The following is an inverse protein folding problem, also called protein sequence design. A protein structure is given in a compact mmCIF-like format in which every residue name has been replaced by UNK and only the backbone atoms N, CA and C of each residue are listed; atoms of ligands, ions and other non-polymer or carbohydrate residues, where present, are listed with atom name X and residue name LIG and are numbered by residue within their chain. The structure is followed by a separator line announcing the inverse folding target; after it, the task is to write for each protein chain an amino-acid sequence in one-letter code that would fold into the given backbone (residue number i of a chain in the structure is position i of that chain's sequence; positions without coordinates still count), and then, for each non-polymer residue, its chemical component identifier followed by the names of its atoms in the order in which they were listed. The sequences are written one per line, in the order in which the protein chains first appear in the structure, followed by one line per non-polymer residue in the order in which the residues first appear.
data_IF_915431824609
#
_entry.id   IF_915431824609
#
_cell.length_a   1.000
_cell.length_b   1.000
_cell.length_c   1.000
_cell.angle_alpha   90.00
_cell.angle_beta   90.00
_cell.angle_gamma   90.00
#
_symmetry.space_group_name_H-M   'P 1'
#
loop_
_entity.id
_entity.type
_entity.pdbx_description
1 polymer ?
#
# COMPACT_ATOMS: atom_id res chain seq x y z
N UNK A 1 32.29 -6.93 -60.79
CA UNK A 1 33.11 -6.52 -59.12
C UNK A 1 31.82 -5.88 -58.76
N UNK A 2 30.81 -4.88 -59.84
CA UNK A 2 29.89 -3.55 -59.62
C UNK A 2 28.48 -4.41 -59.01
N UNK A 3 28.44 -5.37 -58.62
CA UNK A 3 26.91 -5.79 -58.36
C UNK A 3 27.20 -6.46 -56.67
N UNK A 4 28.36 -6.95 -56.24
CA UNK A 4 29.00 -7.10 -55.37
C UNK A 4 29.31 -5.84 -54.11
N UNK A 5 29.68 -4.93 -54.75
CA UNK A 5 29.36 -4.11 -54.00
C UNK A 5 28.24 -3.08 -53.52
N UNK A 6 27.28 -3.00 -54.61
CA UNK A 6 26.06 -2.95 -54.17
C UNK A 6 25.18 -3.20 -53.44
N UNK A 7 25.72 -4.96 -53.29
CA UNK A 7 24.56 -5.49 -52.45
C UNK A 7 25.52 -5.25 -51.20
N UNK A 8 26.83 -5.16 -50.84
CA UNK A 8 27.23 -4.93 -49.79
C UNK A 8 27.35 -3.69 -48.77
N UNK A 9 26.66 -2.27 -50.29
CA UNK A 9 26.56 -1.42 -49.99
C UNK A 9 24.71 -0.89 -49.13
N UNK A 10 23.84 -2.00 -49.50
CA UNK A 10 22.52 -2.14 -49.61
C UNK A 10 22.42 -2.71 -47.77
N UNK A 11 23.23 -3.73 -47.45
CA UNK A 11 23.57 -4.27 -46.66
C UNK A 11 23.90 -3.39 -45.29
N UNK A 12 25.09 -2.46 -45.55
CA UNK A 12 25.35 -1.68 -44.34
C UNK A 12 24.48 -0.87 -43.98
N UNK A 13 23.67 -0.28 -45.53
CA UNK A 13 22.72 1.17 -45.07
C UNK A 13 21.10 0.08 -44.70
N UNK A 14 21.01 -1.05 -44.73
CA UNK A 14 20.14 -1.48 -44.15
C UNK A 14 20.61 -2.04 -42.44
N UNK A 15 21.82 -2.74 -42.29
CA UNK A 15 22.01 -2.62 -41.17
C UNK A 15 22.19 -1.52 -40.36
N UNK A 16 22.44 -0.22 -40.31
CA UNK A 16 22.55 1.10 -39.86
C UNK A 16 20.65 1.53 -39.21
N UNK A 17 20.21 1.54 -40.48
CA UNK A 17 18.45 1.38 -40.01
C UNK A 17 18.18 0.70 -39.53
N UNK A 18 17.92 -0.73 -39.30
CA UNK A 18 18.00 -1.56 -38.05
C UNK A 18 18.39 -1.06 -36.67
N UNK A 19 19.96 -1.08 -36.56
CA UNK A 19 20.54 -0.47 -35.05
C UNK A 19 19.60 0.72 -34.50
N UNK A 20 19.83 1.80 -35.73
CA UNK A 20 18.84 3.10 -35.18
C UNK A 20 17.54 2.76 -34.77
N UNK A 21 16.79 2.02 -35.82
CA UNK A 21 14.99 1.71 -35.18
C UNK A 21 15.42 0.64 -33.96
N UNK A 22 15.96 0.09 -33.66
CA UNK A 22 16.29 -0.86 -32.29
C UNK A 22 16.32 -0.01 -31.06
N UNK A 23 17.34 1.12 -31.31
CA UNK A 23 17.95 1.95 -30.33
C UNK A 23 16.74 3.06 -29.81
N UNK A 24 15.91 3.65 -30.95
CA UNK A 24 15.20 4.79 -31.07
C UNK A 24 13.63 4.19 -30.30
N UNK A 25 13.01 2.91 -30.87
CA UNK A 25 12.12 1.95 -29.85
C UNK A 25 12.39 1.46 -29.15
N UNK A 26 14.24 0.83 -28.57
CA UNK A 26 14.23 1.09 -26.94
C UNK A 26 14.03 1.88 -26.09
N UNK A 27 14.81 3.16 -26.79
CA UNK A 27 14.84 4.65 -26.05
C UNK A 27 13.16 5.15 -26.08
N UNK A 28 12.53 4.97 -26.77
CA UNK A 28 10.95 4.76 -26.42
C UNK A 28 10.48 3.83 -25.36
N UNK A 29 10.27 2.99 -25.64
CA UNK A 29 9.76 1.84 -24.82
C UNK A 29 10.51 1.86 -23.60
N UNK A 30 11.41 2.16 -23.11
CA UNK A 30 11.89 2.73 -21.90
C UNK A 30 11.42 3.98 -21.44
N UNK A 31 10.90 4.92 -21.70
CA UNK A 31 10.42 6.49 -21.94
C UNK A 31 11.30 7.32 -21.77
N UNK A 32 12.85 6.92 -22.08
CA UNK A 32 13.56 7.77 -22.32
C UNK A 32 13.71 9.14 -23.15
N UNK A 33 12.85 9.00 -24.13
CA UNK A 33 12.36 10.18 -25.19
C UNK A 33 11.70 11.68 -25.05
N UNK A 34 10.65 10.83 -23.95
CA UNK A 34 9.36 11.44 -23.44
C UNK A 34 9.31 12.24 -21.87
N UNK A 35 10.29 11.95 -21.06
CA UNK A 35 10.59 12.28 -19.69
C UNK A 35 10.42 10.98 -18.75
N UNK A 36 10.47 10.74 -18.04
CA UNK A 36 10.72 9.90 -17.15
C UNK A 36 9.33 8.97 -17.33
N UNK A 37 8.75 7.43 -17.72
CA UNK A 37 8.04 6.92 -17.57
C UNK A 37 7.24 7.08 -16.83
N UNK A 38 6.37 7.60 -16.91
CA UNK A 38 4.83 8.10 -15.85
C UNK A 38 4.62 6.77 -15.54
N UNK A 39 4.98 6.11 -14.11
CA UNK A 39 4.43 4.88 -13.48
C UNK A 39 3.22 5.45 -13.39
N UNK A 40 2.15 4.84 -13.44
CA UNK A 40 0.88 4.74 -13.32
C UNK A 40 1.04 3.59 -12.25
N UNK A 41 1.66 3.13 -11.38
CA UNK A 41 1.72 2.09 -10.66
C UNK A 41 0.59 2.88 -9.69
N UNK A 42 0.08 2.10 -9.23
CA UNK A 42 -1.07 2.91 -8.59
C UNK A 42 -0.77 3.02 -6.85
N UNK A 43 -0.66 3.81 -6.08
CA UNK A 43 0.16 4.39 -5.24
C UNK A 43 -0.77 2.92 -4.24
N UNK A 44 -0.22 2.19 -3.08
CA UNK A 44 -0.88 1.56 -1.72
C UNK A 44 -2.01 2.13 -1.80
N UNK A 45 -3.53 1.68 -1.61
CA UNK A 45 -4.58 2.49 -1.03
C UNK A 45 -4.92 1.26 -0.12
N UNK A 46 -5.51 1.75 1.17
CA UNK A 46 -5.95 0.64 2.29
C UNK A 46 -7.16 1.45 2.38
N UNK A 47 -8.66 0.14 2.57
CA UNK A 47 -9.56 0.37 3.13
C UNK A 47 -10.21 -0.52 4.72
N UNK A 48 -10.86 0.46 5.50
CA UNK A 48 -11.29 -0.14 6.25
C UNK A 48 -12.55 -0.71 6.48
N UNK A 49 -12.98 -1.25 5.82
CA UNK A 49 -14.31 -2.67 5.36
C UNK A 49 -15.07 -2.59 6.91
N UNK A 50 -14.57 -3.17 8.11
CA UNK A 50 -15.45 -3.56 9.01
C UNK A 50 -14.72 -2.53 10.42
N UNK A 51 -15.37 -2.09 11.55
CA UNK A 51 -14.79 -1.22 12.75
C UNK A 51 -15.42 -1.52 13.85
N UNK A 52 -14.52 -1.89 14.91
CA UNK A 52 -15.68 -2.04 16.18
C UNK A 52 -14.77 -1.88 17.31
N UNK A 53 -15.47 -1.52 18.75
CA UNK A 53 -14.48 -1.33 19.78
C UNK A 53 -15.26 -1.52 21.21
N UNK A 54 -14.33 -2.78 21.98
CA UNK A 54 -15.10 -3.04 23.27
C UNK A 54 -13.89 -2.69 24.69
N UNK A 55 -14.81 -2.48 25.36
CA UNK A 55 -13.74 -1.83 26.70
C UNK A 55 -13.47 -3.33 27.32
N UNK A 56 -12.28 -3.61 27.56
CA UNK A 56 -11.55 -4.70 28.18
C UNK A 56 -10.29 -4.51 29.67
N UNK A 57 -10.44 -5.03 29.92
CA UNK A 57 -9.91 -4.88 31.58
C UNK A 57 -8.45 -4.29 31.77
N UNK A 58 -7.60 -4.16 30.42
CA UNK A 58 -6.34 -3.88 29.74
C UNK A 58 -6.30 -2.52 29.12
N UNK A 59 -7.54 -2.01 28.56
CA UNK A 59 -7.50 -1.21 28.07
C UNK A 59 -8.71 -1.41 27.32
N UNK A 60 -8.41 -0.69 25.79
CA UNK A 60 -10.01 -0.74 24.78
C UNK A 60 -9.30 -1.54 23.67
N UNK A 61 -10.33 -2.83 23.51
CA UNK A 61 -9.79 -3.55 22.15
C UNK A 61 -10.34 -2.96 21.09
N UNK A 62 -10.03 -2.55 19.90
CA UNK A 62 -10.29 -2.04 18.52
C UNK A 62 -9.89 -3.43 17.81
N UNK A 63 -10.89 -3.27 17.23
CA UNK A 63 -10.94 -4.60 15.74
C UNK A 63 -11.64 -3.59 14.61
N UNK A 64 -10.39 -3.78 13.53
CA UNK A 64 -10.22 -3.12 12.14
C UNK A 64 -10.35 -4.89 11.27
N UNK A 65 -11.26 -4.57 10.28
CA UNK A 65 -11.31 -5.30 9.24
C UNK A 65 -10.15 -4.41 8.28
N UNK A 66 -8.95 -4.60 7.53
CA UNK A 66 -8.24 -3.74 6.96
C UNK A 66 -8.12 -4.35 5.34
N UNK A 67 -8.54 -4.14 3.92
CA UNK A 67 -8.06 -4.57 3.08
C UNK A 67 -7.09 -3.48 2.18
N UNK A 68 -6.04 -3.87 1.12
CA UNK A 68 -5.44 -3.34 0.24
C UNK A 68 -6.33 -3.56 -0.79
N UNK A 69 -6.90 -2.23 -1.66
CA UNK A 69 -7.64 -2.23 -2.79
C UNK A 69 -6.63 -1.98 -4.12
N UNK A 70 -5.89 -0.95 -3.84
CA UNK A 70 -5.19 -0.30 -4.67
C UNK A 70 -3.38 -0.42 -4.74
N UNK A 71 -2.90 -0.67 -5.92
CA UNK A 71 -0.99 -0.67 -5.67
C UNK A 71 -0.45 -1.56 -6.08
N UNK A 72 1.00 -1.74 -6.32
CA UNK A 72 1.75 -2.87 -6.91
C UNK A 72 1.59 -3.95 -6.30
N UNK A 73 1.46 -4.90 -6.55
CA UNK A 73 1.38 -6.79 -6.29
C UNK A 73 2.94 -7.14 -5.44
N UNK A 74 3.69 -6.09 -5.70
CA UNK A 74 5.40 -6.41 -5.49
C UNK A 74 5.33 -5.71 -4.05
N UNK A 75 4.75 -4.78 -3.30
CA UNK A 75 4.84 -4.37 -2.03
C UNK A 75 3.65 -4.26 -1.21
N UNK A 76 3.17 -4.69 0.12
CA UNK A 76 2.09 -4.63 0.11
C UNK A 76 1.82 -2.89 0.29
N UNK A 77 0.66 -2.54 0.98
CA UNK A 77 0.27 -1.28 1.48
C UNK A 77 0.90 -1.58 2.59
N UNK A 78 1.08 -0.12 3.34
CA UNK A 78 1.37 -0.05 5.00
C UNK A 78 0.77 1.35 5.30
N UNK A 79 0.78 0.88 6.68
CA UNK A 79 0.17 2.07 7.68
C UNK A 79 0.99 2.26 9.16
N UNK A 80 2.20 2.85 8.70
CA UNK A 80 2.83 3.13 10.20
C UNK A 80 2.20 4.26 11.39
N UNK A 81 1.32 4.78 10.94
CA UNK A 81 0.82 5.77 11.84
C UNK A 81 -0.66 5.80 11.77
N UNK A 82 -1.50 5.51 13.06
CA UNK A 82 -2.75 5.09 13.32
C UNK A 82 -3.13 6.38 13.91
N UNK A 83 -4.49 7.70 13.68
CA UNK A 83 -4.80 7.92 14.79
C UNK A 83 -6.03 7.57 15.33
N UNK A 84 -6.54 7.88 16.36
CA UNK A 84 -7.80 7.91 17.30
C UNK A 84 -8.47 9.19 17.90
N UNK A 85 -9.78 9.66 17.39
CA UNK A 85 -9.72 10.94 17.57
C UNK A 85 -11.24 10.99 17.91
N UNK A 86 -11.37 12.22 18.44
CA UNK A 86 -13.03 12.57 18.51
C UNK A 86 -13.09 14.37 18.20
N UNK A 87 -13.65 14.83 18.67
CA UNK A 87 -13.98 16.66 18.78
C UNK A 87 -13.09 16.87 19.74
N UNK A 88 -12.45 17.04 20.11
CA UNK A 88 -11.56 17.02 21.37
C UNK A 88 -10.45 16.75 21.71
N UNK A 89 -10.27 15.41 21.10
CA UNK A 89 -8.55 14.64 21.67
C UNK A 89 -8.41 13.52 20.96
N UNK A 90 -7.29 13.56 20.59
CA UNK A 90 -6.82 12.19 19.45
C UNK A 90 -5.63 11.49 20.18
N UNK A 91 -5.35 10.37 19.96
CA UNK A 91 -3.69 9.75 20.24
C UNK A 91 -3.56 9.45 18.94
N UNK A 92 -1.86 9.50 18.77
CA UNK A 92 -1.16 8.52 17.53
C UNK A 92 -0.89 7.35 17.92
N UNK A 93 -0.94 6.59 17.36
CA UNK A 93 -0.07 5.13 17.75
C UNK A 93 0.91 4.69 16.53
N UNK A 94 2.22 4.94 16.48
CA UNK A 94 3.28 4.62 16.00
C UNK A 94 2.97 3.13 15.39
N UNK A 95 4.19 3.23 14.45
CA UNK A 95 4.11 1.50 13.99
C UNK A 95 4.77 0.48 15.15
N UNK A 96 5.83 0.83 15.95
CA UNK A 96 5.76 0.02 17.25
C UNK A 96 4.66 -0.25 18.12
N UNK A 97 4.09 1.05 18.48
CA UNK A 97 2.55 1.00 19.32
C UNK A 97 1.45 0.27 18.87
N UNK A 98 1.29 -0.40 17.22
CA UNK A 98 0.76 -0.91 16.32
C UNK A 98 0.66 -2.40 16.34
N UNK A 99 2.55 -2.81 16.09
CA UNK A 99 3.15 -4.29 16.38
C UNK A 99 2.52 -4.30 18.22
N UNK A 100 2.89 -3.49 19.14
CA UNK A 100 3.01 -4.06 20.21
C UNK A 100 1.62 -4.66 20.81
N UNK A 101 0.82 -3.80 20.53
CA UNK A 101 -0.61 -3.52 21.04
C UNK A 101 -1.49 -4.39 20.04
N UNK A 102 -0.99 -5.35 18.89
CA UNK A 102 -1.91 -6.33 17.98
C UNK A 102 -1.83 -7.58 18.66
N UNK A 103 -2.66 -7.85 19.27
CA UNK A 103 -3.14 -9.05 20.17
C UNK A 103 -3.07 -10.51 19.50
N UNK A 104 -4.10 -10.37 18.13
CA UNK A 104 -4.84 -11.08 16.75
C UNK A 104 -4.80 -10.55 15.60
N UNK A 105 -4.19 -11.45 15.16
CA UNK A 105 -4.81 -11.04 13.13
C UNK A 105 -5.48 -12.47 12.61
N UNK A 106 -6.58 -11.96 12.34
CA UNK A 106 -7.39 -12.84 11.56
C UNK A 106 -7.25 -13.23 10.60
N UNK A 107 -6.67 -14.01 9.20
CA UNK A 107 -6.82 -13.73 7.87
C UNK A 107 -7.74 -14.14 7.40
N UNK A 108 -8.49 -13.15 5.88
CA UNK A 108 -9.88 -13.79 4.90
C UNK A 108 -9.37 -15.38 4.59
N UNK A 109 -10.04 -16.01 4.54
CA UNK A 109 -10.07 -17.80 3.93
C UNK A 109 -9.15 -17.93 2.81
N UNK A 110 -9.84 -16.50 1.83
CA UNK A 110 -9.08 -16.14 0.63
C UNK A 110 -7.96 -15.84 0.42
N UNK A 111 -7.17 -15.41 1.52
CA UNK A 111 -5.86 -15.04 1.52
C UNK A 111 -5.04 -16.12 1.14
N UNK A 112 -4.21 -16.34 -0.17
CA UNK A 112 -3.39 -17.23 -0.20
C UNK A 112 -2.26 -17.27 0.34
N UNK A 113 -1.09 -17.77 -0.24
CA UNK A 113 -0.14 -18.00 0.48
C UNK A 113 0.34 -16.34 0.78
N UNK A 114 0.05 -15.86 0.55
CA UNK A 114 0.34 -14.32 1.14
C UNK A 114 -0.41 -14.16 2.57
N UNK A 115 0.51 -13.60 3.38
CA UNK A 115 -0.25 -13.33 4.71
C UNK A 115 -0.02 -11.71 4.86
N UNK A 116 -0.94 -11.48 6.08
CA UNK A 116 -1.32 -10.10 6.50
C UNK A 116 -0.57 -10.34 7.88
N UNK A 117 0.51 -8.71 8.22
CA UNK A 117 0.88 -9.09 9.07
C UNK A 117 1.19 -7.72 10.20
N UNK A 118 1.54 -7.60 11.27
CA UNK A 118 2.25 -6.13 11.93
C UNK A 118 3.63 -6.54 12.02
N UNK A 119 4.39 -5.09 11.88
CA UNK A 119 6.18 -4.99 12.54
C UNK A 119 6.41 -3.42 13.20
N UNK A 120 7.09 -3.32 13.78
CA UNK A 120 7.73 -2.65 14.57
C UNK A 120 8.19 -1.30 13.18
N UNK A 121 7.94 -1.50 12.18
CA UNK A 121 8.87 -0.93 11.64
C UNK A 121 7.67 -0.07 10.45
N UNK A 122 6.73 -1.17 9.76
CA UNK A 122 5.30 -0.29 8.62
C UNK A 122 4.25 -0.36 9.21
N UNK A 123 3.95 -1.22 10.96
CA UNK A 123 2.94 -0.95 11.94
C UNK A 123 2.09 -2.05 10.85
N UNK A 124 0.89 -1.40 10.52
CA UNK A 124 -0.17 -2.59 9.30
C UNK A 124 0.46 -3.00 8.27
N UNK A 125 0.22 -4.46 7.70
CA UNK A 125 0.98 -4.59 6.42
C UNK A 125 -0.21 -5.58 5.94
N UNK A 126 -0.63 -4.94 4.54
CA UNK A 126 -1.83 -5.43 4.38
C UNK A 126 -1.68 -6.25 2.80
N UNK A 127 -1.63 -6.99 2.05
CA UNK A 127 -1.03 -7.58 0.80
C UNK A 127 -2.19 -7.14 -0.27
N UNK A 128 -1.92 -6.92 -1.21
CA UNK A 128 -2.91 -6.64 -2.26
C UNK A 128 -3.63 -7.17 -2.33
N UNK A 129 -5.30 -7.03 -2.58
CA UNK A 129 -5.66 -8.29 -2.95
C UNK A 129 -6.29 -9.04 -1.57
N UNK A 130 -6.22 -8.86 -0.11
CA UNK A 130 -6.04 -9.61 0.89
C UNK A 130 -7.08 -8.81 1.57
N UNK A 131 -7.49 -9.15 2.47
CA UNK A 131 -7.98 -8.38 3.34
C UNK A 131 -7.91 -9.28 5.21
N UNK A 132 -7.53 -8.53 6.16
CA UNK A 132 -7.33 -9.29 7.45
C UNK A 132 -7.75 -8.25 8.52
N UNK A 133 -8.49 -9.23 9.85
CA UNK A 133 -9.17 -8.27 10.81
C UNK A 133 -7.54 -8.46 11.91
N UNK A 134 -7.47 -7.27 12.24
CA UNK A 134 -6.49 -6.86 13.36
C UNK A 134 -7.24 -6.31 14.50
N UNK A 135 -7.22 -6.91 15.50
CA UNK A 135 -7.18 -6.68 16.91
C UNK A 135 -5.95 -6.01 17.83
N UNK A 136 -6.44 -5.29 18.23
CA UNK A 136 -5.61 -4.16 19.11
C UNK A 136 -5.82 -4.00 20.71
N UNK A 137 -5.42 -4.31 21.35
CA UNK A 137 -5.77 -3.92 23.06
C UNK A 137 -4.82 -1.98 22.99
N UNK A 138 -5.46 -1.12 22.77
CA UNK A 138 -4.80 0.27 23.37
C UNK A 138 -4.70 -0.05 24.36
N UNK A 139 -3.51 0.41 25.20
CA UNK A 139 -3.65 0.52 27.04
C UNK A 139 -4.17 1.79 27.39
N UNK A 140 -5.04 2.30 26.97
CA UNK A 140 -6.37 3.50 27.32
C UNK A 140 -7.67 2.84 27.37
N UNK A 141 -8.54 3.20 28.45
CA UNK A 141 -9.85 3.50 28.67
C UNK A 141 -10.47 4.56 27.73
N UNK A 142 -10.93 4.53 26.70
CA UNK A 142 -11.38 5.55 26.58
C UNK A 142 -12.64 5.55 26.30
N UNK A 143 -13.19 6.57 26.94
CA UNK A 143 -14.53 7.06 27.79
C UNK A 143 -16.28 6.69 26.75
N UNK A 144 -16.90 6.61 27.07
CA UNK A 144 -18.05 6.22 26.12
C UNK A 144 -18.32 7.00 25.16
N UNK A 145 -18.34 6.91 23.81
CA UNK A 145 -18.39 8.08 22.62
C UNK A 145 -18.08 7.92 21.18
N UNK A 146 -17.87 8.62 20.28
CA UNK A 146 -17.67 8.03 18.77
C UNK A 146 -16.43 8.39 18.88
N UNK A 147 -15.73 7.79 17.75
CA UNK A 147 -14.10 7.85 17.45
C UNK A 147 -14.13 8.00 16.39
N UNK A 148 -13.04 8.52 15.60
CA UNK A 148 -12.76 8.44 14.24
C UNK A 148 -11.77 7.42 14.35
N UNK A 149 -11.43 6.82 13.61
CA UNK A 149 -9.99 5.95 13.25
C UNK A 149 -9.47 6.46 11.93
N UNK A 150 -8.16 6.92 11.63
CA UNK A 150 -7.70 7.03 10.72
C UNK A 150 -6.13 6.70 10.30
N UNK A 151 -6.25 5.88 9.22
CA UNK A 151 -4.81 5.02 9.08
C UNK A 151 -4.24 5.76 7.51
N UNK A 152 -3.22 5.93 8.22
CA UNK A 152 -1.89 7.09 7.30
C UNK A 152 -1.53 5.95 6.39
N UNK A 153 -1.28 5.70 5.27
CA UNK A 153 -0.52 5.00 4.36
C UNK A 153 0.66 5.48 3.65
N UNK A 154 1.70 5.60 3.64
CA UNK A 154 3.01 6.72 2.92
C UNK A 154 2.71 6.57 1.61
N UNK A 155 3.28 7.57 0.86
CA UNK A 155 3.56 8.58 -0.21
C UNK A 155 1.68 8.54 -1.22
N UNK A 156 0.27 8.02 -0.22
CA UNK A 156 -0.65 8.95 -0.55
C UNK A 156 -1.26 10.50 -0.09
N UNK A 157 -1.71 10.88 -1.18
CA UNK A 157 -2.07 12.16 -0.95
C UNK A 157 -3.18 12.76 -0.15
N UNK A 158 -3.54 13.21 0.89
CA UNK A 158 -4.29 13.68 1.76
C UNK A 158 -5.53 14.03 0.47
N UNK A 159 -7.11 13.58 0.51
CA UNK A 159 -7.66 12.98 1.78
C UNK A 159 -7.29 11.29 1.20
N UNK A 160 -6.65 10.59 0.74
CA UNK A 160 -7.15 9.50 0.27
C UNK A 160 -6.86 8.37 1.43
N UNK A 161 -6.68 8.68 2.87
CA UNK A 161 -6.11 7.95 4.00
C UNK A 161 -7.66 6.70 4.26
N UNK A 162 -7.22 6.12 5.01
CA UNK A 162 -8.09 4.79 5.32
C UNK A 162 -9.07 5.62 6.51
N UNK A 163 -9.99 5.81 6.44
CA UNK A 163 -11.08 6.24 7.63
C UNK A 163 -12.14 5.64 8.27
N UNK A 164 -12.19 4.94 9.35
CA UNK A 164 -13.87 5.06 9.70
C UNK A 164 -14.35 5.36 11.48
N UNK A 165 -15.35 5.03 12.05
CA UNK A 165 -15.68 5.38 13.11
C UNK A 165 -15.70 3.92 13.88
N UNK A 166 -15.36 4.27 14.97
CA UNK A 166 -16.05 3.10 16.23
C UNK A 166 -17.00 3.70 17.21
N UNK A 167 -17.59 3.43 17.90
CA UNK A 167 -18.26 4.00 18.97
C UNK A 167 -18.23 2.60 20.44
N UNK A 168 -18.15 3.51 21.23
CA UNK A 168 -17.76 2.76 22.68
C UNK A 168 -19.39 3.04 23.78
N UNK A 169 -19.41 2.01 23.69
CA UNK A 169 -20.59 1.68 24.45
C UNK A 169 -20.24 1.85 25.97
#
# INVERSE_FOLDING_TARGET
MRKMERVVIIGLIFAVLVVGFILATGQWAYGNVVGPLVNYSKLPQLKITYANSYPVSNGTEIILNITDCDGPDAYPASAPLMEISNSTWHIYLNSSQISNDTVKIIQAPWNENKKDSVNWYSGFIVILGSEAQFQLIVPIHLSPGTYKITLYTPAIKLPKEATTTITIS
#
